data_IF_953645615485
#
_entry.id   IF_953645615485
#
_cell.length_a   1.000
_cell.length_b   1.000
_cell.length_c   1.000
_cell.angle_alpha   90.00
_cell.angle_beta   90.00
_cell.angle_gamma   90.00
#
_symmetry.space_group_name_H-M   'P 1'
#
loop_
_entity.id
_entity.type
_entity.pdbx_description
1 polymer ?
#
# COMPACT_ATOMS: atom_id res chain seq x y z
N UNK A 1 1.24 -22.08 -21.03
CA UNK A 1 1.28 -21.39 -20.02
C UNK A 1 2.06 -20.36 -19.23
N UNK A 2 1.09 -19.27 -19.35
CA UNK A 2 2.07 -18.05 -18.81
C UNK A 2 2.67 -17.92 -17.42
N UNK A 3 3.48 -18.36 -16.97
CA UNK A 3 3.99 -18.10 -16.09
C UNK A 3 3.64 -16.74 -14.44
N UNK A 4 2.67 -17.20 -14.04
CA UNK A 4 2.04 -15.94 -13.11
C UNK A 4 2.93 -15.10 -12.50
N UNK A 5 3.10 -13.74 -13.20
CA UNK A 5 4.70 -12.97 -12.27
C UNK A 5 3.82 -12.44 -11.06
N UNK A 6 3.60 -13.50 -9.93
CA UNK A 6 3.63 -12.05 -8.80
C UNK A 6 5.01 -11.48 -8.42
N UNK A 7 4.83 -10.27 -9.19
CA UNK A 7 5.19 -9.56 -8.43
C UNK A 7 5.61 -9.42 -7.16
N UNK A 8 6.66 -9.42 -6.31
CA UNK A 8 6.68 -9.01 -5.11
C UNK A 8 6.38 -7.76 -5.10
N UNK A 9 5.63 -6.78 -4.29
CA UNK A 9 5.44 -5.34 -4.10
C UNK A 9 7.07 -5.38 -3.14
N UNK A 10 7.72 -4.35 -3.61
CA UNK A 10 9.13 -4.21 -3.04
C UNK A 10 8.42 -2.90 -2.24
N UNK A 11 8.96 -3.05 -1.06
CA UNK A 11 8.15 -2.24 -0.01
C UNK A 11 9.27 -1.26 0.04
N UNK A 12 10.24 -1.79 0.34
CA UNK A 12 11.69 -0.06 -0.21
C UNK A 12 11.36 0.60 -1.35
N UNK A 13 11.17 0.02 -2.47
CA UNK A 13 10.86 1.19 -3.51
C UNK A 13 10.01 2.60 -3.13
N UNK A 14 10.71 3.45 -3.20
CA UNK A 14 10.04 4.45 -2.41
C UNK A 14 8.54 5.28 -3.47
N UNK A 15 8.70 4.00 -4.76
CA UNK A 15 7.06 4.63 -5.68
C UNK A 15 5.90 4.09 -5.01
N UNK A 16 6.62 2.20 -4.83
CA UNK A 16 5.50 1.67 -3.88
C UNK A 16 5.35 2.65 -2.48
N UNK A 17 5.82 2.58 -1.68
CA UNK A 17 5.82 3.68 -0.52
C UNK A 17 4.49 4.82 -0.67
N UNK A 18 5.02 5.67 -1.80
CA UNK A 18 4.26 6.57 -2.24
C UNK A 18 3.01 6.08 -2.68
N UNK A 19 2.92 4.79 -3.30
CA UNK A 19 1.74 4.62 -4.07
C UNK A 19 0.55 3.67 -2.93
N UNK A 20 1.23 3.28 -1.62
CA UNK A 20 0.52 2.15 -0.40
C UNK A 20 0.17 4.13 0.44
N UNK A 21 1.12 5.18 0.46
CA UNK A 21 0.27 5.94 1.07
C UNK A 21 -0.65 7.03 0.68
N UNK A 22 -0.84 7.14 -0.93
CA UNK A 22 -1.87 7.68 -1.57
C UNK A 22 -3.07 6.65 -1.02
N UNK A 23 -2.94 5.72 -1.29
CA UNK A 23 -4.00 4.30 -1.19
C UNK A 23 -4.69 4.67 0.45
N UNK A 24 -3.75 4.81 0.99
CA UNK A 24 -4.05 5.00 2.61
C UNK A 24 -4.86 5.92 2.95
N UNK A 25 -4.45 7.09 2.05
CA UNK A 25 -5.33 8.66 2.14
C UNK A 25 -6.28 8.19 1.45
N UNK A 26 -6.47 7.95 0.18
CA UNK A 26 -7.65 7.49 -0.35
C UNK A 26 -8.82 6.47 0.37
N UNK A 27 -8.07 5.57 1.40
CA UNK A 27 -9.38 5.08 2.04
C UNK A 27 -9.52 5.68 2.98
N UNK A 28 -9.41 6.67 3.94
CA UNK A 28 -9.21 7.14 4.50
C UNK A 28 -10.51 8.71 4.28
N UNK A 29 -10.26 8.97 3.20
CA UNK A 29 -11.36 9.84 2.52
C UNK A 29 -12.40 9.56 1.94
N UNK A 30 -12.16 8.62 1.47
CA UNK A 30 -13.57 7.61 0.73
C UNK A 30 -14.95 7.66 1.77
N UNK A 31 -16.19 7.45 1.23
CA UNK A 31 -17.19 7.11 2.43
C UNK A 31 -17.15 5.71 2.10
N UNK A 32 -17.67 4.89 3.18
CA UNK A 32 -17.74 3.57 3.89
C UNK A 32 -17.71 2.48 2.24
N UNK A 33 -18.85 2.58 1.46
CA UNK A 33 -19.01 2.34 0.24
C UNK A 33 -18.13 1.77 -0.60
N UNK A 34 -17.51 3.13 -0.70
CA UNK A 34 -16.17 3.38 -1.88
C UNK A 34 -14.59 3.03 -1.31
N UNK A 35 -14.42 2.88 -0.13
CA UNK A 35 -12.98 2.75 0.43
C UNK A 35 -12.02 1.90 -0.18
N UNK A 36 -12.83 0.32 -0.61
CA UNK A 36 -11.88 -0.44 -1.32
C UNK A 36 -12.07 0.04 -2.83
N UNK A 37 -12.59 0.61 -3.16
CA UNK A 37 -12.69 1.44 -4.61
C UNK A 37 -11.54 2.24 -5.02
N UNK A 38 -11.29 3.28 -4.03
CA UNK A 38 -10.52 4.11 -3.95
C UNK A 38 -9.61 4.04 -3.77
N UNK A 39 -9.04 3.23 -2.50
CA UNK A 39 -7.60 2.40 -1.88
C UNK A 39 -7.02 1.52 -3.37
N UNK A 40 -7.90 0.73 -4.29
CA UNK A 40 -7.06 0.56 -5.28
C UNK A 40 -6.95 0.94 -6.70
N UNK A 41 -7.68 2.09 -6.82
CA UNK A 41 -7.61 2.82 -8.00
C UNK A 41 -5.92 3.58 -7.61
N UNK A 42 -6.48 4.90 -6.44
CA UNK A 42 -5.31 5.00 -6.30
C UNK A 42 -3.94 4.56 -6.29
N UNK A 43 -3.58 3.35 -5.11
CA UNK A 43 -2.78 2.03 -5.78
C UNK A 43 -1.82 2.35 -6.93
N UNK A 44 -3.29 1.60 -7.65
CA UNK A 44 -2.85 1.29 -9.67
C UNK A 44 -2.24 2.59 -9.98
N UNK A 45 -3.09 4.01 -9.90
CA UNK A 45 -2.42 5.17 -10.42
C UNK A 45 -1.42 5.38 -10.05
N UNK A 46 -0.66 5.39 -8.72
CA UNK A 46 0.77 5.35 -8.86
C UNK A 46 1.81 4.28 -8.91
N UNK A 47 1.64 3.12 -8.78
CA UNK A 47 2.32 1.95 -8.48
C UNK A 47 2.31 1.30 -9.69
N UNK A 48 1.41 1.51 -11.08
CA UNK A 48 1.15 1.18 -12.69
C UNK A 48 0.63 -0.08 -12.34
N UNK A 49 -0.11 -0.65 -11.48
CA UNK A 49 -0.14 -2.53 -11.36
C UNK A 49 -1.75 -2.54 -10.36
N UNK A 50 -2.71 -2.98 -10.08
CA UNK A 50 -3.20 -3.49 -9.48
C UNK A 50 -2.91 -4.91 -8.50
N UNK A 51 -3.12 -4.88 -7.12
CA UNK A 51 -3.39 -5.49 -5.84
C UNK A 51 -4.28 -5.46 -5.70
N UNK A 52 -5.06 -6.78 -4.90
CA UNK A 52 -6.25 -6.74 -4.47
C UNK A 52 -6.49 -6.43 -2.75
N UNK A 53 -7.14 -5.39 -2.37
CA UNK A 53 -8.09 -4.94 -1.31
C UNK A 53 -6.80 -5.57 0.17
N UNK A 54 -7.29 -7.09 0.07
CA UNK A 54 -6.72 -7.86 1.19
C UNK A 54 -5.02 -7.74 1.33
N UNK A 55 -4.77 -7.30 0.55
CA UNK A 55 -2.87 -7.39 0.08
C UNK A 55 -2.48 -5.93 0.72
N UNK A 56 -3.23 -4.87 -0.12
CA UNK A 56 -3.18 -3.74 -0.05
C UNK A 56 -3.56 -3.09 1.87
N UNK A 57 -4.40 -3.67 2.40
CA UNK A 57 -4.16 -2.77 3.58
C UNK A 57 -3.27 -4.61 4.63
N UNK A 58 -2.73 -5.09 3.84
CA UNK A 58 -1.34 -5.85 5.17
C UNK A 58 -0.52 -5.01 4.44
N UNK A 59 -0.57 -4.56 3.12
CA UNK A 59 0.77 -3.99 3.26
C UNK A 59 0.94 -2.39 4.25
N UNK A 60 -0.08 -1.86 4.11
CA UNK A 60 -0.11 -0.51 4.61
C UNK A 60 0.27 -0.88 6.11
N UNK A 61 -0.96 -1.91 6.77
CA UNK A 61 -0.60 -2.42 8.05
C UNK A 61 0.97 -2.58 8.28
N UNK A 62 1.52 -3.23 7.54
CA UNK A 62 3.37 -3.69 7.72
C UNK A 62 4.33 -2.08 7.57
N UNK A 63 3.90 -1.34 6.81
CA UNK A 63 4.32 0.30 6.52
C UNK A 63 3.95 0.87 8.14
N UNK A 64 3.08 1.21 8.39
CA UNK A 64 2.53 2.06 9.60
C UNK A 64 3.54 1.05 10.90
N UNK A 65 3.50 -0.14 10.90
CA UNK A 65 4.18 -0.98 11.62
C UNK A 65 5.88 -0.72 11.52
N UNK A 66 6.64 -0.71 10.44
CA UNK A 66 7.87 -0.23 10.00
C UNK A 66 8.17 0.98 10.62
N UNK A 67 7.23 2.23 10.37
CA UNK A 67 8.03 3.34 10.46
C UNK A 67 7.70 3.70 12.23
N UNK A 68 6.38 3.03 12.75
CA UNK A 68 6.22 3.05 14.22
C UNK A 68 7.78 2.40 14.73
N UNK A 69 8.38 1.40 14.51
CA UNK A 69 9.05 0.73 15.02
C UNK A 69 10.87 1.66 14.77
N UNK A 70 11.39 2.03 13.18
CA UNK A 70 11.97 2.91 13.21
C UNK A 70 12.36 4.30 14.14
N UNK A 71 10.81 4.49 14.06
CA UNK A 71 10.65 5.90 14.79
C UNK A 71 11.29 5.39 16.56
N UNK A 72 11.27 4.28 16.71
CA UNK A 72 10.83 3.88 17.95
C UNK A 72 12.85 3.62 18.60
N UNK A 73 13.33 2.89 17.49
CA UNK A 73 15.13 2.67 16.96
C UNK A 73 15.87 3.61 17.09
N UNK A 74 15.31 5.05 17.00
CA UNK A 74 16.11 6.28 16.38
C UNK A 74 16.57 6.56 18.02
N UNK A 75 16.27 6.41 18.61
CA UNK A 75 16.37 7.41 19.84
C UNK A 75 16.63 6.28 21.35
N UNK A 76 17.47 5.48 21.11
CA UNK A 76 18.62 4.60 21.90
C UNK A 76 19.73 4.96 21.71
#
# INVERSE_FOLDING_TARGET
MSMGFRRKIDLQDDKIRRALLKAKIAYEKAGERKKSIAMEKEFKKYAGFTVCRDSLRKYIKLINQEDKNNVNNKGN
#
